data_IF_414763037210
#
_entry.id   IF_414763037210
#
_cell.length_a   1.000
_cell.length_b   1.000
_cell.length_c   1.000
_cell.angle_alpha   90.00
_cell.angle_beta   90.00
_cell.angle_gamma   90.00
#
_symmetry.space_group_name_H-M   'P 1'
#
loop_
_entity.id
_entity.type
_entity.pdbx_description
1 polymer ?
#
# COMPACT_ATOMS: atom_id res chain seq x y z
N UNK A 1 -7.67 -3.10 15.44
CA UNK A 1 -8.09 -2.71 14.55
C UNK A 1 -7.86 -2.47 13.21
N UNK A 2 -6.91 -3.36 12.82
CA UNK A 2 -5.54 -3.17 11.67
C UNK A 2 -6.15 -3.37 10.55
N UNK A 3 -6.33 -2.58 9.59
CA UNK A 3 -6.47 -2.48 8.25
C UNK A 3 -5.86 -3.33 7.72
N UNK A 4 -6.90 -4.51 6.64
CA UNK A 4 -6.03 -5.27 6.06
C UNK A 4 -5.36 -5.07 4.69
N UNK A 5 -4.35 -5.39 4.06
CA UNK A 5 -3.54 -4.98 2.70
C UNK A 5 -4.59 -5.30 1.69
N UNK A 6 -4.51 -4.06 0.84
CA UNK A 6 -5.27 -4.26 -0.13
C UNK A 6 -4.13 -5.31 -1.44
N UNK A 7 -4.73 -5.32 -3.04
CA UNK A 7 -4.38 -6.16 -3.68
C UNK A 7 -3.17 -6.37 -4.35
N UNK A 8 -2.33 -7.53 -4.64
CA UNK A 8 -0.86 -7.83 -4.62
C UNK A 8 -0.96 -8.10 -6.68
N UNK A 9 0.06 -7.12 -7.29
CA UNK A 9 0.18 -7.43 -8.60
C UNK A 9 0.97 -8.72 -9.35
N UNK A 10 0.69 -9.26 -10.15
CA UNK A 10 1.14 -10.31 -10.57
C UNK A 10 2.81 -9.36 -11.96
N UNK A 11 3.84 -9.84 -11.42
CA UNK A 11 4.97 -9.32 -12.19
C UNK A 11 4.91 -10.58 -13.94
N UNK A 12 4.79 -10.33 -14.85
CA UNK A 12 5.25 -10.73 -15.90
C UNK A 12 6.12 -11.06 -15.92
N UNK A 13 7.02 -12.42 -15.39
CA UNK A 13 8.62 -13.05 -15.30
C UNK A 13 8.45 -13.06 -16.87
N UNK A 14 9.25 -12.13 -17.67
CA UNK A 14 9.71 -12.78 -19.12
C UNK A 14 11.44 -12.84 -18.71
N UNK A 15 11.54 -14.14 -18.70
CA UNK A 15 12.77 -14.74 -18.95
C UNK A 15 12.95 -15.16 -20.75
N UNK A 16 13.25 -13.80 -21.02
CA UNK A 16 14.09 -13.51 -22.78
C UNK A 16 15.38 -12.84 -22.59
N UNK A 17 16.36 -13.67 -22.79
CA UNK A 17 17.84 -13.39 -23.43
C UNK A 17 17.25 -12.60 -24.37
N UNK A 18 17.52 -11.53 -24.99
CA UNK A 18 17.87 -10.70 -25.38
C UNK A 18 17.57 -10.96 -26.95
N UNK A 19 16.73 -11.30 -27.48
CA UNK A 19 16.84 -11.41 -29.05
C UNK A 19 15.64 -11.91 -29.72
N UNK A 20 14.86 -10.50 -29.31
CA UNK A 20 13.74 -10.29 -30.65
C UNK A 20 13.05 -9.23 -30.62
N UNK A 21 12.65 -7.86 -31.28
CA UNK A 21 12.43 -7.01 -31.05
C UNK A 21 10.78 -7.02 -30.55
N UNK A 22 10.38 -5.44 -30.38
CA UNK A 22 9.35 -5.27 -29.41
C UNK A 22 7.85 -6.27 -29.90
N UNK A 23 7.36 -6.87 -29.21
CA UNK A 23 5.95 -7.46 -30.21
C UNK A 23 4.99 -5.86 -29.54
N UNK A 24 4.77 -5.03 -30.82
CA UNK A 24 3.55 -4.48 -30.88
C UNK A 24 2.49 -5.23 -29.95
N UNK A 25 2.14 -5.10 -29.19
CA UNK A 25 0.92 -5.03 -28.46
C UNK A 25 -0.50 -4.33 -29.03
N UNK A 26 -1.39 -4.76 -30.05
CA UNK A 26 -2.70 -4.39 -30.83
C UNK A 26 -3.25 -3.20 -29.66
N UNK A 27 -3.16 -1.90 -29.97
CA UNK A 27 -3.65 -1.00 -29.30
C UNK A 27 -5.57 -1.12 -28.82
N UNK A 28 -5.99 -2.17 -29.11
CA UNK A 28 -7.53 -2.62 -29.15
C UNK A 28 -7.96 -3.43 -27.64
N UNK A 29 -7.14 -3.90 -26.79
CA UNK A 29 -7.09 -4.68 -25.79
C UNK A 29 -7.46 -3.84 -24.44
N UNK A 30 -7.08 -2.26 -24.47
CA UNK A 30 -7.01 -1.91 -23.14
C UNK A 30 -8.63 -1.52 -23.37
N UNK A 31 -9.48 -1.28 -23.95
CA UNK A 31 -10.73 -0.97 -23.87
C UNK A 31 -11.89 -1.88 -22.87
N UNK A 32 -11.28 -2.86 -22.22
CA UNK A 32 -11.99 -4.35 -21.55
C UNK A 32 -10.54 -4.07 -20.35
N UNK A 33 -11.64 -3.48 -19.15
CA UNK A 33 -10.65 -3.82 -17.99
C UNK A 33 -11.25 -5.31 -17.37
N UNK A 34 -9.90 -5.98 -17.18
CA UNK A 34 -10.52 -7.45 -17.04
C UNK A 34 -10.29 -7.91 -15.64
N UNK A 35 -11.72 -7.68 -14.87
CA UNK A 35 -11.93 -7.80 -13.85
C UNK A 35 -11.50 -9.21 -12.70
N UNK A 36 -11.64 -10.14 -13.61
CA UNK A 36 -10.87 -10.78 -13.19
C UNK A 36 -9.66 -11.12 -12.87
N UNK A 37 -8.91 -10.39 -13.26
CA UNK A 37 -7.21 -9.81 -12.99
C UNK A 37 -7.24 -9.49 -11.50
N UNK A 38 -8.45 -8.37 -11.17
CA UNK A 38 -8.52 -7.91 -10.10
C UNK A 38 -8.60 -8.53 -8.81
N UNK A 39 -9.07 -9.60 -8.85
CA UNK A 39 -9.25 -10.91 -8.23
C UNK A 39 -8.53 -11.89 -7.72
N UNK A 40 -7.52 -11.93 -8.44
CA UNK A 40 -6.10 -12.98 -8.85
C UNK A 40 -5.07 -12.96 -7.33
N UNK A 41 -4.92 -13.79 -6.78
CA UNK A 41 -3.85 -13.79 -5.48
C UNK A 41 -2.29 -13.94 -6.48
N UNK A 42 -1.85 -12.92 -6.72
CA UNK A 42 -0.57 -12.98 -7.25
C UNK A 42 0.30 -14.01 -6.16
N UNK A 43 1.27 -14.90 -7.68
CA UNK A 43 2.39 -15.51 -7.01
C UNK A 43 3.40 -14.68 -6.44
N UNK A 44 3.78 -15.39 -5.51
CA UNK A 44 5.12 -15.60 -4.58
C UNK A 44 6.45 -15.85 -5.17
N UNK A 45 7.13 -15.03 -5.72
CA UNK A 45 8.60 -15.20 -6.58
C UNK A 45 9.39 -15.56 -5.04
N UNK A 46 10.03 -16.18 -5.73
CA UNK A 46 11.68 -16.22 -5.19
C UNK A 46 12.72 -16.18 -6.38
N UNK A 47 13.88 -14.98 -6.15
CA UNK A 47 15.04 -14.81 -6.60
C UNK A 47 15.72 -15.98 -6.41
N UNK A 48 16.41 -16.73 -7.26
CA UNK A 48 17.43 -17.48 -6.81
C UNK A 48 18.73 -16.51 -7.04
N UNK A 49 19.64 -16.31 -6.46
CA UNK A 49 20.92 -15.74 -6.78
C UNK A 49 22.08 -16.67 -6.55
N UNK A 50 22.94 -17.13 -7.75
CA UNK A 50 23.51 -17.82 -8.00
C UNK A 50 25.21 -16.66 -7.49
N UNK A 51 26.01 -17.33 -6.61
CA UNK A 51 27.51 -16.68 -6.48
C UNK A 51 27.46 -15.42 -5.72
N UNK A 52 26.56 -15.34 -4.65
CA UNK A 52 26.19 -14.33 -3.62
C UNK A 52 26.96 -14.54 -2.81
N UNK A 53 28.03 -13.11 -2.56
CA UNK A 53 29.17 -13.16 -1.33
C UNK A 53 29.40 -12.43 -1.11
N UNK A 54 30.20 -11.61 0.78
CA UNK A 54 29.68 -10.38 0.79
C UNK A 54 30.23 -9.17 0.30
N UNK A 55 29.21 -8.47 0.70
CA UNK A 55 28.71 -7.14 0.20
C UNK A 55 28.87 -7.57 -1.70
N UNK A 56 28.49 -8.60 -2.17
CA UNK A 56 28.19 -8.46 -3.46
C UNK A 56 26.78 -7.86 -3.98
N UNK A 57 27.02 -6.60 -4.06
CA UNK A 57 25.74 -6.06 -5.46
C UNK A 57 24.96 -6.81 -6.64
N UNK A 58 23.90 -7.07 -6.21
CA UNK A 58 23.01 -7.88 -7.06
C UNK A 58 21.28 -6.81 -7.18
N UNK A 59 20.96 -6.96 -8.49
CA UNK A 59 19.46 -6.51 -8.71
C UNK A 59 18.39 -7.20 -9.74
N UNK A 60 17.10 -7.09 -9.27
CA UNK A 60 16.55 -7.43 -10.60
C UNK A 60 15.46 -6.74 -10.80
N UNK A 61 14.66 -6.94 -12.04
CA UNK A 61 13.85 -6.04 -12.39
C UNK A 61 12.37 -6.55 -13.08
N UNK A 62 11.50 -6.08 -12.06
CA UNK A 62 10.01 -6.56 -12.19
C UNK A 62 9.26 -5.68 -13.34
N UNK A 63 8.76 -6.63 -14.54
CA UNK A 63 8.00 -5.87 -15.69
C UNK A 63 6.27 -6.42 -14.61
N UNK A 64 5.96 -5.75 -14.26
CA UNK A 64 4.14 -5.59 -14.11
C UNK A 64 3.62 -6.29 -15.47
N UNK A 65 4.05 -5.45 -16.20
CA UNK A 65 3.36 -5.39 -17.98
C UNK A 65 2.54 -4.31 -18.24
N UNK A 66 2.10 -3.82 -16.70
CA UNK A 66 1.13 -2.48 -17.08
C UNK A 66 1.37 -1.74 -16.08
N UNK A 67 0.89 -0.30 -16.11
CA UNK A 67 1.39 0.36 -15.04
C UNK A 67 -0.01 0.48 -13.84
N UNK A 68 0.75 0.58 -12.66
CA UNK A 68 -0.50 -0.13 -11.22
C UNK A 68 -0.03 1.15 -9.95
N UNK A 69 -0.72 1.70 -9.61
CA UNK A 69 -0.88 2.10 -8.43
C UNK A 69 -0.76 1.49 -6.87
N UNK A 70 0.25 1.60 -7.02
CA UNK A 70 1.00 0.60 -6.08
C UNK A 70 0.69 1.39 -4.35
N UNK A 71 0.16 0.68 -3.73
CA UNK A 71 -0.48 1.03 -1.97
C UNK A 71 0.28 0.64 -1.17
N UNK A 72 1.17 -1.17 -1.20
CA UNK A 72 1.42 -1.48 0.03
C UNK A 72 2.58 -2.33 -0.78
N UNK A 73 3.32 -2.84 0.15
CA UNK A 73 4.29 -3.98 -0.11
C UNK A 73 5.26 -4.78 1.03
N UNK A 74 5.10 -5.98 0.86
CA UNK A 74 5.81 -6.60 2.10
C UNK A 74 6.81 -7.62 1.55
N UNK A 75 7.95 -7.50 2.05
CA UNK A 75 9.62 -8.11 1.67
C UNK A 75 9.75 -8.59 3.70
N UNK A 76 9.48 -10.12 3.08
CA UNK A 76 9.99 -11.18 4.40
C UNK A 76 11.57 -10.81 4.45
N UNK A 77 11.92 -10.54 5.85
CA UNK A 77 13.15 -10.77 6.32
C UNK A 77 14.50 -12.03 6.07
N UNK A 78 15.35 -11.41 5.43
CA UNK A 78 15.97 -12.38 4.72
C UNK A 78 17.69 -11.93 5.25
N UNK A 79 17.77 -13.65 6.06
CA UNK A 79 18.84 -13.30 6.38
C UNK A 79 20.50 -13.71 5.76
N UNK A 80 20.75 -13.56 5.08
CA UNK A 80 21.81 -13.70 3.96
C UNK A 80 21.80 -12.28 2.89
N UNK A 81 20.87 -11.06 3.54
CA UNK A 81 21.19 -10.06 2.89
C UNK A 81 21.19 -9.02 4.02
N UNK A 82 22.53 -8.21 3.62
CA UNK A 82 22.59 -7.13 4.72
C UNK A 82 21.55 -6.01 4.08
N UNK A 83 21.03 -5.68 3.13
CA UNK A 83 20.60 -4.33 3.22
C UNK A 83 19.63 -4.72 1.60
N UNK A 84 18.38 -3.89 1.66
CA UNK A 84 17.16 -3.98 -0.08
C UNK A 84 17.13 -2.43 0.26
N UNK A 85 17.28 -2.40 -1.06
CA UNK A 85 16.64 -1.08 -2.11
C UNK A 85 15.66 -1.50 -2.79
N UNK A 86 14.13 -0.74 -3.07
CA UNK A 86 13.54 -0.34 -4.45
C UNK A 86 13.49 0.54 -4.98
N UNK A 87 13.13 0.54 -5.70
CA UNK A 87 13.50 1.87 -6.90
C UNK A 87 12.03 1.02 -8.10
N UNK A 88 11.39 2.17 -8.18
CA UNK A 88 10.06 2.34 -8.94
C UNK A 88 10.06 3.16 -9.97
N UNK A 89 9.53 2.96 -11.34
CA UNK A 89 9.11 3.49 -12.40
C UNK A 89 8.28 3.08 -13.46
N UNK A 90 7.65 3.93 -14.47
CA UNK A 90 6.85 3.53 -15.31
C UNK A 90 8.00 3.70 -16.90
N UNK A 91 8.47 4.45 -17.26
CA UNK A 91 8.71 4.52 -18.52
C UNK A 91 10.47 3.74 -18.71
N UNK A 92 11.05 4.34 -17.71
CA UNK A 92 12.55 4.18 -18.07
C UNK A 92 13.55 4.90 -16.47
N UNK A 93 14.34 3.90 -16.17
CA UNK A 93 15.25 4.25 -15.22
C UNK A 93 15.99 5.06 -14.98
N UNK A 94 15.71 6.06 -16.33
CA UNK A 94 16.49 7.15 -16.35
C UNK A 94 16.03 8.58 -16.46
N UNK A 95 14.38 8.10 -16.59
CA UNK A 95 13.58 9.46 -17.10
C UNK A 95 12.42 9.47 -15.67
N UNK A 96 12.10 8.51 -15.09
CA UNK A 96 11.47 8.64 -14.05
C UNK A 96 11.46 7.74 -12.94
N UNK A 97 13.11 6.76 -13.09
CA UNK A 97 13.30 6.02 -11.76
C UNK A 97 13.22 7.22 -10.37
N UNK A 98 12.25 6.98 -9.30
CA UNK A 98 11.87 7.11 -7.82
C UNK A 98 12.65 5.88 -6.82
N UNK A 99 13.43 6.24 -5.92
CA UNK A 99 13.61 5.75 -4.78
C UNK A 99 12.22 5.41 -3.69
N UNK A 100 11.86 4.27 -3.64
CA UNK A 100 10.87 4.62 -2.97
C UNK A 100 11.07 4.07 -1.26
N UNK A 101 12.32 2.65 -1.29
CA UNK A 101 12.45 2.91 0.14
C UNK A 101 14.35 2.46 0.18
N UNK A 102 15.05 1.81 1.43
CA UNK A 102 16.15 1.70 1.52
C UNK A 102 16.04 0.79 2.97
N UNK A 103 16.08 -0.70 3.20
CA UNK A 103 15.85 -1.19 4.29
C UNK A 103 17.27 -1.62 4.46
N UNK A 104 18.28 -0.82 5.73
CA UNK A 104 19.42 -1.39 6.19
C UNK A 104 19.05 -2.99 6.63
N UNK A 105 18.43 -3.60 7.42
CA UNK A 105 17.92 -4.19 8.24
C UNK A 105 17.39 -5.39 7.77
N UNK A 106 17.51 -5.82 6.40
CA UNK A 106 16.65 -6.61 6.27
C UNK A 106 16.72 -7.94 6.54
N UNK A 107 17.96 -8.05 6.57
CA UNK A 107 18.81 -9.68 7.61
C UNK A 107 17.82 -10.13 8.76
N UNK A 108 17.08 -8.99 9.58
CA UNK A 108 16.21 -9.75 10.79
C UNK A 108 14.87 -8.88 10.83
N UNK A 109 15.08 -7.92 10.03
CA UNK A 109 13.59 -6.87 10.31
C UNK A 109 12.61 -7.02 8.51
N UNK A 110 11.43 -7.25 8.50
CA UNK A 110 10.72 -7.51 7.86
C UNK A 110 10.40 -6.00 7.05
N UNK A 111 10.64 -6.00 5.84
CA UNK A 111 10.31 -4.71 5.26
C UNK A 111 8.48 -4.41 5.27
N UNK A 112 7.78 -3.64 5.80
CA UNK A 112 6.09 -3.41 5.06
C UNK A 112 5.77 -1.77 5.03
N UNK A 113 5.73 -1.86 4.23
CA UNK A 113 4.99 -0.44 3.60
C UNK A 113 3.44 -0.84 3.40
N UNK A 114 2.57 0.41 4.33
CA UNK A 114 1.22 0.11 4.38
C UNK A 114 0.68 1.63 4.26
N UNK A 115 -0.30 1.58 3.08
CA UNK A 115 -1.03 3.20 2.35
C UNK A 115 0.45 4.18 2.27
N UNK A 116 0.78 3.61 1.29
CA UNK A 116 1.60 4.48 0.30
C UNK A 116 1.14 5.64 0.03
N UNK A 117 1.86 6.60 0.17
CA UNK A 117 1.00 8.08 0.10
C UNK A 117 2.08 9.43 -0.39
N UNK A 118 1.77 9.93 -1.24
CA UNK A 118 0.88 9.39 -2.35
C UNK A 118 1.27 8.38 -2.95
N UNK A 119 0.54 7.38 -3.59
CA UNK A 119 0.39 6.03 -3.81
C UNK A 119 0.92 6.49 -5.31
N UNK A 120 2.62 5.47 -5.98
CA UNK A 120 3.29 5.45 -7.14
C UNK A 120 2.45 4.78 -8.09
N UNK A 121 2.93 5.68 -9.24
CA UNK A 121 2.16 4.72 -10.81
C UNK A 121 3.58 4.27 -10.92
N UNK A 122 3.60 3.34 -10.77
CA UNK A 122 4.47 1.93 -11.17
C UNK A 122 4.47 1.22 -11.89
N UNK A 123 5.29 0.60 -13.24
CA UNK A 123 5.71 -0.64 -14.22
C UNK A 123 6.21 -1.42 -13.71
N UNK A 124 7.73 -0.79 -13.31
CA UNK A 124 9.19 -1.94 -13.29
C UNK A 124 9.58 -1.31 -11.88
N UNK A 125 9.91 -2.47 -11.39
CA UNK A 125 10.39 -2.62 -10.21
C UNK A 125 11.40 -3.14 -9.88
N UNK A 126 12.65 -2.08 -9.77
CA UNK A 126 13.73 -2.75 -8.79
C UNK A 126 14.34 -2.75 -8.03
N UNK A 127 14.76 -4.44 -7.32
CA UNK A 127 14.51 -4.62 -6.02
C UNK A 127 16.39 -4.73 -6.36
N UNK A 128 17.32 -4.26 -5.29
CA UNK A 128 18.59 -4.31 -5.38
C UNK A 128 18.99 -4.87 -3.71
N UNK A 129 20.01 -5.75 -3.85
CA UNK A 129 20.48 -6.60 -2.56
C UNK A 129 21.40 -6.43 -2.53
N UNK A 130 22.02 -6.23 -1.33
CA UNK A 130 24.09 -6.00 -1.09
C UNK A 130 23.81 -7.84 0.00
N UNK A 131 24.98 -8.81 -0.40
CA UNK A 131 25.05 -9.46 0.25
C UNK A 131 25.60 -9.42 1.74
N UNK A 132 25.43 -10.20 2.59
CA UNK A 132 25.31 -10.26 4.05
C UNK A 132 27.15 -10.22 4.15
N UNK A 133 27.94 -9.68 5.22
CA UNK A 133 29.39 -9.62 5.26
C UNK A 133 29.49 -11.17 5.76
N UNK A 134 30.38 -12.26 5.28
CA UNK A 134 30.44 -13.56 6.42
C UNK A 134 29.88 -14.59 5.97
N UNK A 135 29.22 -14.55 5.06
CA UNK A 135 28.48 -15.30 4.65
C UNK A 135 29.28 -16.45 3.41
N UNK A 136 29.49 -17.92 3.63
CA UNK A 136 29.74 -18.70 2.94
C UNK A 136 29.06 -19.92 1.68
N UNK A 137 27.83 -19.21 1.94
CA UNK A 137 26.93 -19.88 0.62
C UNK A 137 26.77 -19.18 -0.67
N UNK A 138 27.49 -19.47 -1.64
CA UNK A 138 26.95 -19.34 -3.27
C UNK A 138 25.95 -19.00 -3.55
N UNK A 139 24.94 -19.53 -3.22
CA UNK A 139 23.81 -19.06 -3.52
C UNK A 139 22.61 -19.34 -2.38
N UNK A 140 21.85 -18.05 -2.62
CA UNK A 140 20.87 -17.02 -1.88
C UNK A 140 19.13 -17.68 -2.66
N UNK A 141 18.30 -17.79 -1.49
CA UNK A 141 17.31 -17.25 -2.41
C UNK A 141 16.41 -16.42 -1.45
N UNK A 142 16.53 -15.37 -2.19
CA UNK A 142 15.68 -13.80 -1.64
C UNK A 142 14.28 -14.17 -2.16
N UNK A 143 13.38 -13.68 -0.76
CA UNK A 143 11.84 -13.46 -1.10
C UNK A 143 11.64 -12.44 -1.85
N UNK A 144 11.01 -12.41 -2.98
CA UNK A 144 11.29 -10.82 -3.64
C UNK A 144 9.73 -10.01 -3.40
N UNK A 145 9.04 -10.66 -2.51
CA UNK A 145 7.97 -9.67 -1.66
C UNK A 145 6.68 -10.40 -2.15
N UNK A 146 5.85 -9.42 -1.73
CA UNK A 146 4.64 -9.12 -2.15
C UNK A 146 3.81 -7.58 -2.58
N UNK A 147 3.68 -7.22 -3.84
CA UNK A 147 3.68 -5.56 -4.30
C UNK A 147 1.90 -5.39 -4.35
N UNK A 148 1.07 -4.90 -3.91
CA UNK A 148 -0.08 -4.41 -3.42
C UNK A 148 -0.25 -2.90 -4.12
N UNK A 149 -1.45 -2.71 -4.89
CA UNK A 149 -1.52 -1.81 -6.05
C UNK A 149 -2.83 -1.78 -6.67
N UNK A 150 -3.36 -0.84 -7.56
CA UNK A 150 -4.66 -1.03 -8.33
C UNK A 150 -4.47 -1.04 -9.81
N UNK A 151 -5.06 -2.20 -10.66
CA UNK A 151 -4.68 -2.04 -11.66
C UNK A 151 -5.03 -0.67 -12.55
N UNK A 152 -6.62 -0.48 -12.07
CA UNK A 152 -7.45 0.64 -12.58
C UNK A 152 -6.72 1.88 -11.53
N UNK A 153 -6.17 2.60 -12.79
CA UNK A 153 -5.93 4.21 -12.16
C UNK A 153 -7.19 5.50 -12.66
N UNK A 154 -7.61 6.16 -12.26
CA UNK A 154 -8.33 6.76 -12.08
C UNK A 154 -8.00 8.20 -12.92
N UNK A 155 -8.49 9.30 -13.16
CA UNK A 155 -7.97 10.85 -13.70
C UNK A 155 -7.86 11.28 -12.44
N UNK A 156 -6.56 12.17 -12.16
CA UNK A 156 -5.97 12.80 -11.31
C UNK A 156 -5.81 11.87 -10.07
N UNK A 157 -5.05 11.03 -9.79
CA UNK A 157 -4.82 9.46 -9.53
C UNK A 157 -3.30 9.68 -9.68
N UNK A 158 -3.02 10.39 -11.02
CA UNK A 158 -1.16 10.06 -11.19
C UNK A 158 -0.87 11.47 -10.87
N UNK A 159 0.26 11.11 -9.29
CA UNK A 159 0.86 12.43 -8.99
C UNK A 159 1.71 13.23 -9.92
N UNK A 160 2.11 12.48 -10.87
CA UNK A 160 3.43 12.77 -11.33
C UNK A 160 3.03 13.80 -12.86
N UNK A 161 1.60 13.77 -13.09
CA UNK A 161 1.21 14.30 -14.23
C UNK A 161 1.92 13.88 -15.65
N UNK A 162 3.33 12.97 -15.55
CA UNK A 162 3.74 13.25 -16.95
C UNK A 162 3.77 11.69 -17.51
N UNK A 163 3.02 10.74 -17.58
CA UNK A 163 3.17 9.77 -18.32
C UNK A 163 1.93 8.57 -18.55
N UNK A 164 0.83 9.23 -17.98
CA UNK A 164 -0.52 7.98 -18.15
C UNK A 164 -1.37 8.87 -19.37
N UNK A 165 -1.40 7.72 -20.59
CA UNK A 165 -2.03 7.25 -21.49
C UNK A 165 -3.83 6.75 -20.36
N UNK A 166 -3.99 7.70 -19.62
CA UNK A 166 -5.66 7.22 -19.16
C UNK A 166 -6.28 6.70 -19.70
N UNK A 167 -6.84 5.09 -18.97
CA UNK A 167 -8.29 4.41 -19.90
C UNK A 167 -8.89 5.37 -20.10
N UNK A 168 -9.48 5.76 -21.64
CA UNK A 168 -10.58 6.30 -21.99
C UNK A 168 -11.69 5.70 -21.41
N UNK A 169 -12.46 7.02 -20.34
CA UNK A 169 -13.67 6.72 -19.33
C UNK A 169 -14.28 5.31 -19.88
N UNK A 170 -13.64 4.26 -19.10
CA UNK A 170 -15.14 3.34 -18.92
C UNK A 170 -16.35 3.93 -18.53
N UNK A 171 -17.65 4.30 -18.85
CA UNK A 171 -18.77 4.85 -18.33
C UNK A 171 -18.97 4.07 -16.80
N UNK A 172 -19.08 4.87 -15.87
CA UNK A 172 -18.63 4.18 -14.61
C UNK A 172 -20.14 3.64 -13.96
N UNK A 173 -21.09 3.85 -14.05
CA UNK A 173 -22.59 3.33 -14.43
C UNK A 173 -22.55 2.22 -14.88
N UNK A 174 -22.35 1.54 -16.06
CA UNK A 174 -21.66 0.36 -16.35
C UNK A 174 -20.99 -0.48 -15.29
N UNK A 175 -19.79 -0.01 -15.43
CA UNK A 175 -18.72 -0.71 -14.30
C UNK A 175 -19.54 -1.11 -12.84
N UNK A 176 -20.03 -0.03 -12.20
CA UNK A 176 -20.20 -0.29 -11.00
C UNK A 176 -21.39 -1.59 -11.03
N UNK A 177 -22.23 -1.38 -12.66
CA UNK A 177 -23.10 -2.84 -12.23
C UNK A 177 -21.98 -4.21 -12.35
N UNK A 178 -21.30 -4.20 -13.22
CA UNK A 178 -20.58 -5.34 -13.35
C UNK A 178 -19.63 -5.76 -11.74
N UNK A 179 -19.62 -4.49 -11.24
CA UNK A 179 -18.43 -4.36 -10.06
C UNK A 179 -19.47 -5.13 -9.09
N UNK A 180 -20.95 -4.81 -8.69
CA UNK A 180 -22.08 -5.21 -7.89
C UNK A 180 -21.85 -6.37 -7.82
N UNK A 181 -22.31 -6.84 -9.07
CA UNK A 181 -22.38 -8.45 -9.53
C UNK A 181 -21.24 -9.39 -9.00
N UNK A 182 -19.87 -8.87 -9.45
CA UNK A 182 -18.54 -9.90 -8.94
C UNK A 182 -18.36 -9.74 -7.69
N UNK A 183 -19.09 -8.07 -6.88
CA UNK A 183 -18.71 -8.64 -5.46
C UNK A 183 -19.82 -9.04 -4.78
N UNK A 184 -21.55 -9.26 -5.66
CA UNK A 184 -22.06 -10.58 -4.50
C UNK A 184 -21.79 -11.92 -4.75
N UNK A 185 -21.12 -12.14 -5.98
CA UNK A 185 -20.79 -13.74 -6.15
C UNK A 185 -19.28 -13.76 -5.23
N UNK A 186 -18.59 -13.45 -4.74
CA UNK A 186 -17.30 -13.24 -4.10
C UNK A 186 -18.20 -13.30 -2.70
N UNK A 187 -19.18 -12.31 -2.49
CA UNK A 187 -19.32 -12.20 -1.22
C UNK A 187 -20.07 -13.80 -0.50
N UNK A 188 -21.35 -14.25 -1.54
CA UNK A 188 -21.63 -15.59 -1.30
C UNK A 188 -20.26 -16.94 -1.08
N UNK A 189 -19.45 -17.05 -1.86
CA UNK A 189 -18.59 -17.96 -1.60
C UNK A 189 -17.90 -17.44 -0.49
N UNK A 190 -17.65 -16.31 -0.41
CA UNK A 190 -16.74 -15.96 1.13
C UNK A 190 -17.89 -16.54 2.56
N UNK A 191 -18.91 -16.41 2.25
CA UNK A 191 -20.14 -16.97 3.09
C UNK A 191 -19.85 -18.26 3.17
N UNK A 192 -20.01 -19.16 2.40
CA UNK A 192 -19.74 -20.66 2.19
C UNK A 192 -18.45 -20.43 2.79
N UNK A 193 -17.25 -20.39 2.41
CA UNK A 193 -16.12 -20.78 3.07
C UNK A 193 -15.98 -20.21 4.59
N UNK A 194 -16.94 -19.13 4.65
CA UNK A 194 -17.05 -19.43 6.26
C UNK A 194 -18.04 -20.25 7.10
N UNK A 195 -18.67 -20.66 6.68
CA UNK A 195 -19.57 -21.68 7.35
C UNK A 195 -18.66 -23.21 7.34
N UNK A 196 -18.40 -23.60 6.20
CA UNK A 196 -17.03 -24.65 5.88
C UNK A 196 -16.24 -24.25 7.40
N UNK A 197 -15.63 -23.44 7.41
CA UNK A 197 -14.92 -23.04 8.48
C UNK A 197 -14.98 -23.24 9.74
N UNK A 198 -16.40 -22.90 9.80
CA UNK A 198 -17.25 -23.00 11.62
C UNK A 198 -17.67 -24.58 11.68
N UNK A 199 -18.26 -24.86 10.44
CA UNK A 199 -18.40 -26.41 10.86
C UNK A 199 -17.15 -27.37 10.88
N UNK A 200 -16.09 -26.68 10.67
CA UNK A 200 -14.49 -27.84 11.00
C UNK A 200 -14.29 -27.49 12.47
N UNK A 201 -14.33 -26.24 13.06
CA UNK A 201 -14.24 -25.57 14.00
C UNK A 201 -14.75 -25.96 15.24
N UNK A 202 -16.41 -26.27 14.92
CA UNK A 202 -17.48 -26.62 15.79
C UNK A 202 -17.05 -27.64 16.80
N UNK A 203 -16.63 -29.04 16.33
CA UNK A 203 -16.71 -29.75 17.30
C UNK A 203 -15.44 -29.64 18.27
N UNK A 204 -14.61 -29.02 18.44
CA UNK A 204 -13.12 -28.63 18.76
C UNK A 204 -13.52 -27.51 19.97
N UNK A 205 -14.50 -26.88 18.91
CA UNK A 205 -14.86 -25.39 20.57
C UNK A 205 -16.13 -26.44 21.01
N UNK A 206 -16.89 -27.15 20.73
CA UNK A 206 -17.87 -28.42 21.67
C UNK A 206 -17.12 -29.15 22.45
N UNK A 207 -15.62 -29.69 22.51
CA UNK A 207 -14.85 -30.99 22.87
C UNK A 207 -14.61 -30.22 24.41
N UNK A 208 -14.57 -28.94 24.39
CA UNK A 208 -13.73 -28.06 25.73
C UNK A 208 -14.78 -28.42 27.05
N UNK A 209 -15.81 -28.96 26.86
CA UNK A 209 -17.50 -29.05 27.59
C UNK A 209 -17.18 -30.65 28.26
N UNK A 210 -16.22 -31.63 27.89
CA UNK A 210 -16.61 -32.98 28.09
C UNK A 210 -15.53 -33.77 28.81
N UNK A 211 -15.92 -34.38 30.28
CA UNK A 211 -14.70 -34.59 31.38
C UNK A 211 -13.07 -35.57 31.02
N UNK A 212 -12.47 -34.91 32.49
CA UNK A 212 -11.30 -35.38 32.35
C UNK A 212 -10.59 -36.68 31.37
N UNK A 213 -11.49 -37.75 31.55
CA UNK A 213 -11.25 -39.30 31.08
C UNK A 213 -11.55 -38.87 29.53
N UNK A 214 -12.53 -38.53 29.10
CA UNK A 214 -12.21 -38.13 27.55
C UNK A 214 -11.06 -36.94 26.49
N UNK A 215 -11.14 -36.37 27.79
CA UNK A 215 -10.20 -35.42 27.31
C UNK A 215 -8.64 -36.07 26.81
N UNK A 216 -8.03 -37.05 27.84
CA UNK A 216 -6.79 -37.91 27.68
C UNK A 216 -6.83 -38.74 26.61
N UNK A 217 -8.03 -39.58 26.16
CA UNK A 217 -8.81 -40.57 25.06
C UNK A 217 -8.19 -39.64 23.99
N UNK A 218 -9.24 -38.39 23.58
CA UNK A 218 -9.41 -37.37 22.60
C UNK A 218 -7.56 -36.97 22.37
N UNK A 219 -6.90 -36.56 23.08
CA UNK A 219 -5.95 -36.35 23.31
C UNK A 219 -4.78 -36.92 22.77
N UNK A 220 -5.21 -38.68 22.93
CA UNK A 220 -4.35 -39.61 22.63
C UNK A 220 -4.68 -40.25 20.83
N UNK A 221 -5.82 -40.03 20.67
CA UNK A 221 -6.74 -39.98 19.07
C UNK A 221 -6.28 -39.00 18.54
N UNK A 222 -5.96 -37.69 18.78
CA UNK A 222 -5.82 -36.46 17.81
C UNK A 222 -4.83 -36.50 17.79
N UNK A 223 -3.63 -37.15 18.28
CA UNK A 223 -1.96 -36.70 17.58
C UNK A 223 -1.76 -37.20 16.15
N UNK A 224 -3.06 -38.31 15.59
CA UNK A 224 -2.79 -38.82 14.27
C UNK A 224 -3.78 -37.96 13.47
N UNK A 225 -4.83 -38.32 14.10
CA UNK A 225 -6.07 -37.35 13.34
C UNK A 225 -6.06 -35.49 13.65
N UNK A 226 -5.35 -34.80 14.15
CA UNK A 226 -5.22 -33.33 14.17
C UNK A 226 -3.81 -32.80 12.53
N UNK A 227 -2.93 -33.79 12.09
CA UNK A 227 -2.78 -33.53 11.42
C UNK A 227 -3.64 -33.46 9.65
N UNK A 228 -4.12 -34.46 9.47
CA UNK A 228 -5.22 -34.08 8.40
C UNK A 228 -6.13 -32.98 8.59
N UNK A 229 -6.88 -33.30 9.76
CA UNK A 229 -7.81 -32.28 10.14
C UNK A 229 -7.38 -30.62 10.69
N UNK A 230 -6.41 -30.25 11.03
CA UNK A 230 -5.42 -28.87 10.93
C UNK A 230 -4.97 -28.89 9.64
N UNK A 231 -4.62 -29.54 8.67
CA UNK A 231 -4.48 -28.99 7.52
C UNK A 231 -5.39 -28.40 6.14
N UNK A 232 -7.06 -29.48 6.66
CA UNK A 232 -8.06 -29.11 6.06
C UNK A 232 -8.50 -27.83 6.97
N UNK A 233 -7.99 -27.22 8.28
CA UNK A 233 -8.56 -26.15 8.62
C UNK A 233 -7.72 -24.97 7.84
N UNK A 234 -6.47 -25.16 7.83
CA UNK A 234 -5.47 -24.31 7.47
C UNK A 234 -6.61 -23.54 6.32
N UNK A 235 -6.52 -24.54 5.52
CA UNK A 235 -6.75 -24.61 3.56
C UNK A 235 -8.47 -23.98 4.27
N UNK A 236 -8.83 -24.34 5.03
CA UNK A 236 -10.91 -23.80 4.55
C UNK A 236 -10.23 -22.20 5.41
N UNK A 237 -9.07 -21.56 6.07
CA UNK A 237 -8.71 -20.52 6.83
C UNK A 237 -8.24 -19.88 5.65
N UNK A 238 -7.34 -20.41 4.76
CA UNK A 238 -6.76 -19.55 3.50
C UNK A 238 -7.71 -19.12 2.74
N UNK A 239 -8.92 -20.09 2.24
CA UNK A 239 -9.63 -19.90 1.19
C UNK A 239 -10.55 -18.62 1.98
N UNK A 240 -10.54 -18.56 3.00
CA UNK A 240 -11.47 -17.58 4.01
C UNK A 240 -10.53 -15.67 3.42
N UNK A 241 -9.78 -16.18 3.99
CA UNK A 241 -8.52 -14.90 3.79
C UNK A 241 -8.60 -14.23 2.37
N UNK A 242 -8.21 -15.58 1.27
CA UNK A 242 -8.36 -15.06 -0.15
C UNK A 242 -9.11 -14.34 -0.59
N UNK A 243 -11.11 -14.40 -0.06
CA UNK A 243 -12.05 -14.54 -0.89
C UNK A 243 -12.22 -12.83 0.03
N UNK A 244 -12.24 -12.48 1.10
CA UNK A 244 -11.57 -11.28 1.92
C UNK A 244 -11.22 -10.35 1.05
N UNK A 245 -9.60 -10.61 0.56
CA UNK A 245 -8.68 -9.72 0.12
C UNK A 245 -9.37 -9.82 -0.82
N UNK A 246 -10.25 -10.36 -1.87
CA UNK A 246 -10.94 -10.10 -2.92
C UNK A 246 -12.31 -9.59 -3.09
N UNK A 247 -12.89 -9.32 -2.01
CA UNK A 247 -13.55 -8.42 -1.67
C UNK A 247 -12.92 -6.90 -1.29
N UNK A 248 -12.52 -6.90 -0.39
CA UNK A 248 -11.26 -5.63 -0.04
C UNK A 248 -11.18 -4.89 -1.49
N UNK A 249 -10.37 -5.67 -2.89
CA UNK A 249 -10.14 -5.00 -3.61
C UNK A 249 -11.19 -4.84 -4.68
N UNK A 250 -12.27 -5.38 -4.57
CA UNK A 250 -13.63 -4.57 -5.44
C UNK A 250 -14.08 -3.56 -4.72
N UNK A 251 -14.22 -3.85 -3.09
CA UNK A 251 -14.98 -2.60 -2.78
C UNK A 251 -14.01 -1.58 -3.00
N UNK A 252 -12.94 -1.56 -3.00
CA UNK A 252 -11.64 -0.50 -3.17
C UNK A 252 -11.76 0.00 -4.45
N UNK A 253 -12.26 -0.56 -5.41
CA UNK A 253 -12.82 0.48 -6.67
C UNK A 253 -13.67 0.61 -6.59
N UNK A 254 -14.64 0.17 -6.22
CA UNK A 254 -16.01 0.28 -6.50
C UNK A 254 -16.07 1.72 -5.54
N UNK A 255 -15.61 2.30 -4.60
CA UNK A 255 -15.60 3.21 -4.10
C UNK A 255 -14.44 4.39 -4.71
N UNK A 256 -13.73 3.88 -5.03
CA UNK A 256 -12.71 4.84 -5.87
C UNK A 256 -13.34 5.32 -7.27
N UNK A 257 -14.61 4.51 -7.93
CA UNK A 257 -15.21 4.99 -8.66
C UNK A 257 -16.62 5.40 -8.63
N UNK A 258 -16.80 5.67 -6.81
CA UNK A 258 -18.01 6.42 -6.70
C UNK A 258 -18.01 7.58 -6.17
N UNK A 259 -16.92 7.69 -5.25
CA UNK A 259 -16.15 9.00 -5.19
C UNK A 259 -16.02 10.13 -6.16
N UNK A 260 -15.20 9.60 -7.67
CA UNK A 260 -15.08 10.17 -8.65
C UNK A 260 -16.49 10.35 -9.11
N UNK A 261 -18.08 10.14 -8.68
CA UNK A 261 -19.12 10.74 -9.14
C UNK A 261 -19.79 11.83 -8.35
N UNK A 262 -18.98 12.11 -7.15
CA UNK A 262 -19.39 13.52 -6.24
C UNK A 262 -18.48 14.71 -5.96
N UNK A 263 -18.86 15.77 -6.60
CA UNK A 263 -18.88 17.10 -5.66
C UNK A 263 -18.05 16.84 -4.09
N UNK A 264 -16.99 16.90 -4.13
CA UNK A 264 -15.89 16.12 -2.86
C UNK A 264 -16.77 17.16 -1.97
N UNK A 265 -17.45 16.85 -0.98
CA UNK A 265 -17.81 17.73 0.12
C UNK A 265 -16.59 17.52 1.24
N UNK A 266 -15.90 18.41 0.99
CA UNK A 266 -13.99 18.56 1.54
C UNK A 266 -14.37 18.20 3.63
N UNK A 267 -15.39 18.41 3.92
CA UNK A 267 -15.69 17.89 5.09
C UNK A 267 -15.65 16.08 5.63
N UNK A 268 -16.24 16.14 4.09
CA UNK A 268 -16.42 14.55 4.62
C UNK A 268 -14.60 13.85 3.73
N UNK A 269 -13.92 14.28 2.94
CA UNK A 269 -13.23 14.10 2.66
C UNK A 269 -11.87 14.12 3.87
N UNK A 270 -12.21 15.21 4.66
CA UNK A 270 -10.89 15.70 6.08
C UNK A 270 -11.73 15.11 6.88
N UNK A 271 -12.21 14.47 7.36
CA UNK A 271 -13.11 13.50 8.27
C UNK A 271 -12.31 11.50 7.90
N UNK A 272 -12.13 11.79 6.62
CA UNK A 272 -11.53 10.63 6.21
C UNK A 272 -9.95 10.60 6.01
N UNK A 273 -9.50 11.51 6.45
CA UNK A 273 -7.72 12.19 5.98
C UNK A 273 -7.05 11.16 7.49
N UNK A 274 -6.00 10.70 7.26
CA UNK A 274 -4.99 10.37 8.17
C UNK A 274 -4.79 11.39 8.98
N UNK A 275 -4.79 11.45 10.26
CA UNK A 275 -4.67 12.32 11.19
C UNK A 275 -2.79 12.84 11.01
N UNK A 276 -2.12 11.65 11.22
CA UNK A 276 -0.70 12.00 11.02
C UNK A 276 -0.30 13.29 9.97
N UNK A 277 -0.91 12.49 8.77
CA UNK A 277 -0.73 13.62 7.56
C UNK A 277 -1.34 15.01 7.81
N UNK A 278 -2.47 15.09 8.17
CA UNK A 278 -2.70 16.20 8.34
C UNK A 278 -1.96 17.33 9.59
N UNK A 279 -1.13 16.56 10.19
CA UNK A 279 -0.39 17.18 11.19
C UNK A 279 0.45 17.56 10.41
N UNK A 280 1.32 16.95 9.76
CA UNK A 280 2.44 16.78 8.86
C UNK A 280 2.05 18.33 7.76
N UNK A 281 1.02 18.25 7.23
CA UNK A 281 0.31 19.23 6.20
C UNK A 281 0.39 20.62 6.89
N UNK A 282 -0.37 20.86 8.21
CA UNK A 282 -0.05 21.90 9.21
C UNK A 282 0.99 22.18 9.68
N UNK A 283 2.33 21.37 9.95
CA UNK A 283 3.18 21.81 9.89
C UNK A 283 3.97 22.31 8.81
N UNK A 284 3.92 21.88 7.76
CA UNK A 284 4.51 22.58 6.70
C UNK A 284 3.53 24.02 6.19
N UNK A 285 2.35 24.26 5.90
CA UNK A 285 1.80 25.12 6.37
C UNK A 285 1.96 26.56 7.18
N UNK A 286 2.40 26.02 8.68
CA UNK A 286 2.81 26.41 9.29
C UNK A 286 4.73 27.49 8.83
N UNK A 287 5.27 26.59 9.15
CA UNK A 287 6.57 26.86 8.43
C UNK A 287 6.68 27.77 7.36
N UNK A 288 5.38 27.63 6.36
CA UNK A 288 5.41 28.57 5.19
C UNK A 288 4.74 29.89 5.48
N UNK A 289 3.99 29.44 6.06
CA UNK A 289 3.44 30.94 6.96
C UNK A 289 4.45 32.01 8.14
N UNK A 290 5.33 31.34 8.57
CA UNK A 290 6.40 31.95 9.29
C UNK A 290 7.96 32.61 7.98
N UNK A 291 7.94 31.56 7.58
CA UNK A 291 8.77 31.84 6.24
C UNK A 291 8.24 33.06 5.05
N UNK A 292 7.09 33.79 5.25
CA UNK A 292 6.16 34.69 4.79
C UNK A 292 6.51 35.50 5.74
N UNK A 293 5.89 35.45 7.37
CA UNK A 293 5.90 36.40 8.26
C UNK A 293 7.58 37.43 8.14
N UNK A 294 8.52 36.51 8.30
CA UNK A 294 10.16 36.42 8.39
C UNK A 294 10.84 37.22 6.91
N UNK A 295 9.97 37.42 6.19
CA UNK A 295 10.66 38.02 4.76
C UNK A 295 11.77 37.32 4.03
N UNK A 296 11.67 36.04 4.34
CA UNK A 296 13.41 35.28 4.04
C UNK A 296 12.88 35.31 2.68
N UNK A 297 13.60 35.81 1.75
CA UNK A 297 13.53 35.69 0.34
C UNK A 297 12.42 36.85 -0.52
N UNK A 298 12.28 36.30 -1.74
CA UNK A 298 11.80 37.39 -2.82
C UNK A 298 10.04 37.55 -2.86
N UNK A 299 9.76 37.89 -1.67
CA UNK A 299 8.55 37.96 -1.03
C UNK A 299 7.49 38.97 -1.73
N UNK A 300 6.75 39.40 -2.08
CA UNK A 300 6.02 40.64 -2.58
C UNK A 300 5.30 41.49 -1.42
N UNK A 301 5.93 42.70 -1.22
CA UNK A 301 5.45 43.16 0.25
C UNK A 301 4.06 43.47 0.43
N UNK A 302 2.95 43.39 -0.86
CA UNK A 302 1.67 43.45 -0.91
C UNK A 302 1.18 41.87 -0.57
N UNK A 303 1.98 40.88 -0.48
CA UNK A 303 1.45 39.31 0.43
C UNK A 303 1.58 39.74 1.59
N UNK A 304 2.09 40.04 2.49
CA UNK A 304 2.58 40.38 3.94
C UNK A 304 1.21 41.15 3.95
N UNK A 305 1.09 42.57 3.76
CA UNK A 305 -0.23 43.22 3.99
C UNK A 305 -1.09 42.56 3.94
N UNK A 306 -1.69 42.40 3.07
CA UNK A 306 -2.93 41.10 2.98
C UNK A 306 -3.26 40.13 3.92
N UNK A 307 -2.17 39.69 4.34
CA UNK A 307 -1.69 38.44 5.91
C UNK A 307 -2.23 38.98 6.75
N UNK A 308 -1.09 40.11 7.02
CA UNK A 308 -1.69 41.18 8.40
C UNK A 308 -3.26 41.31 8.76
N UNK A 309 -3.70 42.09 7.80
CA UNK A 309 -5.15 42.15 7.71
C UNK A 309 -5.99 40.88 8.06
N UNK A 310 -5.42 39.60 7.64
CA UNK A 310 -6.36 39.07 7.79
C UNK A 310 -6.33 38.15 9.14
N UNK A 311 -5.53 38.59 10.24
CA UNK A 311 -5.32 37.81 11.58
C UNK A 311 -6.01 38.64 12.19
N UNK A 312 -6.87 38.67 12.44
CA UNK A 312 -7.40 39.20 13.73
C UNK A 312 -7.56 38.28 14.99
N UNK A 313 -8.40 38.83 16.01
CA UNK A 313 -8.47 38.60 17.10
C UNK A 313 -8.85 36.74 17.16
N UNK A 314 -10.27 36.86 16.52
CA UNK A 314 -10.63 35.44 16.84
C UNK A 314 -10.19 34.56 15.95
N UNK A 315 -9.72 34.63 14.98
CA UNK A 315 -8.42 33.98 14.01
C UNK A 315 -7.45 33.63 15.16
N UNK A 316 -6.87 34.41 16.03
CA UNK A 316 -5.30 34.20 16.41
C UNK A 316 -5.62 33.38 18.16
N UNK A 317 -7.05 33.44 18.77
CA UNK A 317 -7.52 32.73 19.53
C UNK A 317 -7.72 31.34 19.16
N UNK A 318 -8.47 31.27 18.11
CA UNK A 318 -8.70 29.77 17.07
C UNK A 318 -7.44 29.25 17.18
N UNK A 319 -6.41 29.74 16.44
CA UNK A 319 -4.73 29.39 15.70
C UNK A 319 -4.30 28.81 17.47
N UNK A 320 -4.32 29.54 18.56
CA UNK A 320 -3.31 29.34 19.72
C UNK A 320 -4.14 28.02 20.20
N UNK A 321 -5.34 27.97 20.29
CA UNK A 321 -6.21 26.55 20.99
C UNK A 321 -5.90 25.35 19.67
N UNK A 322 -5.77 25.72 18.75
CA UNK A 322 -5.83 24.39 17.82
C UNK A 322 -4.30 24.08 17.40
N UNK A 323 -3.24 24.86 17.76
CA UNK A 323 -2.11 24.55 17.02
C UNK A 323 -0.87 24.93 18.38
N UNK A 324 -1.44 25.16 19.59
CA UNK A 324 -1.10 25.61 20.89
C UNK A 324 -1.20 24.63 21.83
N UNK A 325 -2.46 24.24 22.06
CA UNK A 325 -3.07 23.51 23.05
C UNK A 325 -2.97 22.24 22.98
N UNK A 326 -3.08 22.08 22.16
CA UNK A 326 -3.42 20.41 21.23
C UNK A 326 -2.29 19.89 20.71
N UNK A 327 -1.20 20.31 20.48
CA UNK A 327 -0.35 19.18 19.51
C UNK A 327 1.45 19.36 20.35
N UNK A 328 2.02 19.02 19.40
CA UNK A 328 3.62 18.47 19.93
C UNK A 328 4.22 20.12 20.25
N UNK A 329 5.45 20.10 20.77
CA UNK A 329 6.55 21.21 21.32
C UNK A 329 6.80 21.63 20.00
N UNK A 330 7.08 21.31 18.65
CA UNK A 330 7.85 21.70 17.75
C UNK A 330 6.37 22.56 17.02
N UNK A 331 4.78 22.16 16.77
CA UNK A 331 4.12 23.01 16.64
C UNK A 331 3.36 24.07 17.37
N UNK A 332 3.79 23.78 18.43
CA UNK A 332 3.40 25.26 20.10
C UNK A 332 4.30 26.05 19.87
N UNK A 333 5.68 25.94 19.60
CA UNK A 333 6.66 26.79 19.17
C UNK A 333 6.29 27.88 18.00
N UNK A 334 6.23 27.24 16.94
CA UNK A 334 6.03 27.62 15.73
C UNK A 334 4.92 28.84 15.40
N UNK A 335 3.53 27.95 16.34
CA UNK A 335 2.51 28.73 16.17
C UNK A 335 2.78 30.01 17.11
N UNK A 336 2.93 29.77 18.37
CA UNK A 336 3.02 30.68 18.99
C UNK A 336 4.45 32.07 18.52
N UNK A 337 5.55 31.37 17.91
CA UNK A 337 6.61 32.51 16.91
C UNK A 337 5.58 33.30 16.10
N UNK A 338 4.51 32.82 14.93
CA UNK A 338 3.89 33.04 14.24
C UNK A 338 2.48 34.04 15.02
N UNK A 339 2.26 34.14 15.89
CA UNK A 339 1.46 34.46 16.81
C UNK A 339 2.15 35.91 17.29
N UNK A 340 3.35 35.62 17.65
CA UNK A 340 3.83 37.11 18.41
C UNK A 340 4.17 37.82 16.85
N UNK A 341 4.89 37.62 16.23
CA UNK A 341 4.87 38.02 14.81
C UNK A 341 3.94 38.64 14.46
N UNK A 342 2.73 38.27 14.28
CA UNK A 342 2.09 38.52 13.57
C UNK A 342 1.17 39.35 14.07
N UNK A 343 0.72 39.34 15.39
CA UNK A 343 0.21 40.25 16.58
C UNK A 343 1.11 41.11 17.44
N UNK A 344 2.71 41.07 17.31
CA UNK A 344 3.39 42.02 18.31
C UNK A 344 3.75 43.42 17.63
N UNK A 345 3.28 43.67 16.63
CA UNK A 345 3.49 44.72 16.12
C UNK A 345 2.09 45.88 15.57
#
# INVERSE_FOLDING_TARGET
FEAPPISPISPVLTNHVASNGPKKIIENDIDRVPWQQLVMTPPQHVLVIERMHSGARRFVVLDLGYPVLLTDLFVPACPDLLSLSIDLWTVSEEQDAQRLVVAPDITTKTLIMNDIHPPPVVRFIKITTIGRYGMNTTKCKIPIGCFYGHLLILPGEDYAEKNTRIANHPNPQNQLGVLNALFEDIQCRYSLACSKLQDLLSPMLTAEIANVSHMHHCLRRTSEMLKPTTLKITTAYQECVTYQHQLNSVRSVMRRLGAHKGTTDPQNSLTAACTDKLRVLGENLLDLLLYLAYDVGFVPKTALYSLYQRFDQPLCEQLFHWLCVAEDTRMQLSACTLLVRMCGL
#
